data_IF_492434618455
#
_entry.id   IF_492434618455
#
_cell.length_a   1.000
_cell.length_b   1.000
_cell.length_c   1.000
_cell.angle_alpha   90.00
_cell.angle_beta   90.00
_cell.angle_gamma   90.00
#
_symmetry.space_group_name_H-M   'P 1'
#
loop_
_entity.id
_entity.type
_entity.pdbx_description
1 polymer ?
#
# COMPACT_ATOMS: atom_id res chain seq x y z
N UNK A 1 -21.01 20.38 15.80
CA UNK A 1 -20.54 20.75 14.54
C UNK A 1 -19.10 20.16 14.26
N UNK A 2 -18.28 20.31 14.91
CA UNK A 2 -16.89 19.99 14.68
C UNK A 2 -16.11 18.93 15.57
N UNK A 3 -16.95 17.80 16.01
CA UNK A 3 -16.55 17.11 16.47
C UNK A 3 -16.15 15.59 15.84
N UNK A 4 -16.79 15.59 14.62
CA UNK A 4 -15.59 14.54 13.64
C UNK A 4 -14.72 14.98 13.05
N UNK A 5 -14.28 15.98 12.99
CA UNK A 5 -12.99 16.81 12.43
C UNK A 5 -11.80 16.80 13.60
N UNK A 6 -12.60 17.00 15.23
CA UNK A 6 -11.94 16.70 16.50
C UNK A 6 -11.54 15.32 16.69
N UNK A 7 -12.32 14.95 16.16
CA UNK A 7 -12.01 12.82 16.41
C UNK A 7 -10.77 12.37 15.30
N UNK A 8 -11.10 13.23 14.35
CA UNK A 8 -9.89 12.71 13.29
C UNK A 8 -8.51 13.24 13.44
N UNK A 9 -8.76 14.08 14.24
CA UNK A 9 -7.20 15.12 14.59
C UNK A 9 -6.64 13.98 15.30
N UNK A 10 -7.92 13.90 16.58
CA UNK A 10 -7.12 13.16 17.49
C UNK A 10 -6.91 11.73 17.07
N UNK A 11 -7.37 11.11 16.41
CA UNK A 11 -6.96 9.78 16.01
C UNK A 11 -5.35 10.05 14.69
N UNK A 12 -5.20 10.83 13.90
CA UNK A 12 -3.89 11.61 13.52
C UNK A 12 -2.95 11.61 14.19
N UNK A 13 -2.91 11.93 15.71
CA UNK A 13 -1.77 12.19 16.66
C UNK A 13 -1.81 10.76 16.89
N UNK A 14 -2.82 10.48 17.43
CA UNK A 14 -2.02 8.96 17.66
C UNK A 14 -1.17 8.28 16.90
N UNK A 15 -1.99 7.54 15.81
CA UNK A 15 -0.97 7.84 14.36
C UNK A 15 0.55 7.69 14.62
N UNK A 16 0.51 9.15 14.58
CA UNK A 16 1.75 9.62 14.78
C UNK A 16 2.62 9.28 15.75
N UNK A 17 2.42 9.10 17.11
CA UNK A 17 2.89 9.09 18.44
C UNK A 17 3.14 7.30 18.57
N UNK A 18 2.44 6.77 18.13
CA UNK A 18 2.45 5.21 17.86
C UNK A 18 3.81 4.59 17.18
N UNK A 19 3.68 5.85 15.52
CA UNK A 19 4.91 5.23 14.71
C UNK A 19 6.37 6.05 15.55
N UNK A 20 5.67 6.98 16.16
CA UNK A 20 7.68 7.71 16.90
C UNK A 20 7.73 6.77 17.81
N UNK A 21 7.01 6.28 18.50
CA UNK A 21 7.51 5.32 20.39
C UNK A 21 8.18 4.46 20.05
N UNK A 22 8.89 4.89 20.79
CA UNK A 22 9.64 3.02 21.01
C UNK A 22 9.76 2.14 20.10
N UNK A 23 9.89 1.55 19.20
CA UNK A 23 10.17 0.44 18.37
C UNK A 23 9.28 -0.43 17.89
N UNK A 24 9.28 -1.53 18.02
CA UNK A 24 8.37 -2.33 16.69
C UNK A 24 6.65 -2.01 17.11
N UNK A 25 6.28 -1.53 16.17
CA UNK A 25 4.84 -1.91 16.39
C UNK A 25 4.26 -2.80 15.24
N UNK A 26 3.55 -3.67 15.92
CA UNK A 26 3.20 -5.02 15.06
C UNK A 26 2.21 -4.41 13.55
N UNK A 27 2.83 -5.39 12.43
CA UNK A 27 2.20 -4.92 11.25
C UNK A 27 0.76 -3.88 10.96
N UNK A 28 -0.08 -4.60 11.63
CA UNK A 28 -1.60 -4.56 11.26
C UNK A 28 -1.72 -2.61 11.84
N UNK A 29 -0.80 -2.55 13.11
CA UNK A 29 -0.48 -1.42 13.88
C UNK A 29 -0.45 -0.31 12.76
N UNK A 30 1.14 -0.51 12.30
CA UNK A 30 1.27 0.21 11.04
C UNK A 30 0.52 0.26 9.65
N UNK A 31 -0.17 -0.71 9.56
CA UNK A 31 -1.09 -0.06 8.65
C UNK A 31 -2.35 0.53 8.49
N UNK A 32 -2.81 0.34 9.78
CA UNK A 32 -3.95 1.42 10.29
C UNK A 32 -3.43 2.83 10.75
N UNK A 33 -2.33 3.05 10.85
CA UNK A 33 -1.83 4.73 11.21
C UNK A 33 -1.64 5.03 9.64
N UNK A 34 -0.79 4.25 9.20
CA UNK A 34 -0.51 4.75 7.86
C UNK A 34 -2.00 5.30 6.67
N UNK A 35 -2.67 4.26 7.04
CA UNK A 35 -4.19 4.39 6.19
C UNK A 35 -4.73 6.04 6.69
N UNK A 36 -4.35 6.20 7.88
CA UNK A 36 -4.79 7.72 8.40
C UNK A 36 -4.01 8.69 8.10
N UNK A 37 -3.06 8.58 8.20
CA UNK A 37 -1.70 9.54 7.88
C UNK A 37 -1.38 10.31 6.57
N UNK A 38 -1.71 9.11 5.22
CA UNK A 38 -1.68 9.57 3.97
C UNK A 38 -3.04 10.60 3.46
N UNK A 39 -3.76 10.71 4.52
CA UNK A 39 -5.11 11.92 3.92
C UNK A 39 -4.42 13.06 4.41
N UNK A 40 -3.44 13.36 5.27
CA UNK A 40 -2.71 14.57 5.46
C UNK A 40 -1.68 14.99 4.93
N UNK A 41 -0.79 13.46 4.69
CA UNK A 41 0.84 13.63 4.10
C UNK A 41 0.76 12.36 3.40
N UNK A 42 0.23 12.33 2.10
CA UNK A 42 0.26 11.54 1.08
C UNK A 42 1.82 10.91 0.71
N UNK A 43 2.34 12.14 0.27
CA UNK A 43 4.00 12.02 -0.47
C UNK A 43 4.56 11.17 0.61
N UNK A 44 4.48 11.53 2.25
CA UNK A 44 5.31 11.26 2.87
C UNK A 44 4.83 9.46 3.43
N UNK A 45 3.48 9.57 3.32
CA UNK A 45 3.27 7.96 4.05
C UNK A 45 1.99 6.74 2.46
N UNK A 46 1.99 7.63 1.48
CA UNK A 46 1.85 6.46 0.24
C UNK A 46 2.76 5.30 -0.22
N UNK A 47 3.95 5.38 0.22
CA UNK A 47 5.20 4.76 0.10
C UNK A 47 5.46 3.63 1.51
N UNK A 48 5.17 4.43 2.34
CA UNK A 48 5.27 3.46 3.69
C UNK A 48 3.96 2.74 4.05
N UNK A 49 2.82 3.05 3.37
CA UNK A 49 1.32 1.91 3.19
C UNK A 49 1.92 0.99 2.36
N UNK A 50 2.30 1.15 1.14
CA UNK A 50 2.19 0.48 0.02
C UNK A 50 3.40 -0.61 0.73
N UNK A 51 4.55 -0.83 1.27
CA UNK A 51 5.43 -1.22 2.15
C UNK A 51 4.54 -1.91 3.21
N UNK A 52 3.88 -1.30 4.05
CA UNK A 52 3.71 -2.26 5.31
C UNK A 52 2.21 -3.01 4.94
N UNK A 53 1.58 -2.72 3.88
CA UNK A 53 0.75 -3.68 3.17
C UNK A 53 0.65 -4.72 2.66
N UNK A 54 1.91 -4.66 1.89
CA UNK A 54 2.86 -6.53 1.51
C UNK A 54 3.34 -6.87 2.95
N UNK A 55 3.78 -6.32 3.64
CA UNK A 55 4.31 -6.95 4.72
C UNK A 55 3.19 -7.89 5.53
N UNK A 56 2.17 -6.94 5.71
CA UNK A 56 0.85 -7.22 6.16
C UNK A 56 0.33 -8.81 5.74
N UNK A 57 0.44 -8.55 4.29
CA UNK A 57 -0.37 -9.62 3.23
C UNK A 57 0.40 -10.57 3.77
N UNK A 58 1.64 -11.06 3.70
CA UNK A 58 2.78 -12.32 3.81
C UNK A 58 2.92 -12.35 5.29
N UNK A 59 2.79 -11.76 6.18
CA UNK A 59 3.25 -12.05 7.80
C UNK A 59 1.90 -12.67 8.51
N UNK A 60 0.78 -12.22 7.97
CA UNK A 60 -0.33 -12.62 8.86
C UNK A 60 -1.67 -13.20 7.57
N UNK A 61 -1.73 -12.94 6.50
CA UNK A 61 -2.39 -13.68 5.44
C UNK A 61 -1.64 -14.89 4.46
N UNK A 62 -0.82 -15.54 4.79
CA UNK A 62 -0.18 -16.63 3.74
C UNK A 62 -1.38 -17.91 3.77
N UNK A 63 -2.01 -17.88 4.86
CA UNK A 63 -3.12 -18.80 4.36
C UNK A 63 -3.83 -18.48 3.91
N UNK A 64 -4.48 -17.14 4.04
CA UNK A 64 -5.35 -16.62 3.07
C UNK A 64 -5.04 -15.85 1.83
N UNK A 65 -5.28 -16.55 0.78
CA UNK A 65 -4.42 -16.05 -0.37
C UNK A 65 -5.98 -14.79 -1.00
N UNK A 66 -7.07 -14.61 -0.31
CA UNK A 66 -7.82 -13.85 -1.01
C UNK A 66 -8.05 -12.62 -0.29
N UNK A 67 -7.76 -12.69 0.58
CA UNK A 67 -6.89 -11.38 2.08
C UNK A 67 -5.89 -11.21 1.46
N UNK A 68 -4.76 -12.20 1.46
CA UNK A 68 -3.77 -11.55 1.00
C UNK A 68 -3.81 -10.48 -0.38
N UNK A 69 -4.43 -11.01 -1.31
CA UNK A 69 -4.52 -10.59 -2.71
C UNK A 69 -5.28 -9.13 -2.61
N UNK A 70 -6.26 -8.90 -1.80
CA UNK A 70 -6.86 -7.89 -1.32
C UNK A 70 -5.59 -6.52 -0.84
N UNK A 71 -5.11 -7.00 -0.25
CA UNK A 71 -4.16 -6.33 0.61
C UNK A 71 -2.88 -5.74 -0.38
N UNK A 72 -2.15 -6.81 -1.25
CA UNK A 72 -1.64 -6.26 -2.29
C UNK A 72 -1.90 -5.17 -3.49
N UNK A 73 -3.36 -5.75 -3.57
CA UNK A 73 -4.08 -5.00 -4.60
C UNK A 73 -4.72 -3.04 -3.79
N UNK A 74 -4.63 -2.97 -2.58
CA UNK A 74 -4.60 -1.22 -2.04
C UNK A 74 -3.06 -0.88 -2.21
N UNK A 75 -2.00 -2.36 -2.26
CA UNK A 75 -0.52 -1.70 -2.26
C UNK A 75 -0.24 -0.94 -3.65
N UNK A 76 -0.85 -1.35 -4.58
CA UNK A 76 -0.70 -1.14 -5.85
C UNK A 76 -1.47 0.09 -5.89
N UNK A 77 -2.65 0.18 -5.44
CA UNK A 77 -3.25 1.98 -5.71
C UNK A 77 -2.48 2.77 -4.89
N UNK A 78 -2.03 2.44 -4.13
CA UNK A 78 -1.18 3.54 -3.11
C UNK A 78 -0.34 3.96 -3.93
N UNK A 79 0.46 2.73 -4.37
CA UNK A 79 1.62 3.08 -5.42
C UNK A 79 1.08 4.18 -6.04
N UNK A 80 0.08 3.89 -6.99
CA UNK A 80 -0.07 4.75 -8.72
C UNK A 80 -0.63 5.69 -8.11
N UNK A 81 -1.21 6.30 -6.82
CA UNK A 81 -1.16 7.47 -5.96
C UNK A 81 -0.09 8.31 -5.75
N UNK A 82 0.94 7.67 -5.70
CA UNK A 82 1.87 8.33 -5.10
C UNK A 82 2.59 8.07 -6.92
N UNK A 83 2.75 8.01 -7.48
CA UNK A 83 3.55 7.98 -9.29
C UNK A 83 2.43 9.34 -9.63
N UNK A 84 1.07 9.56 -9.64
CA UNK A 84 0.46 10.67 -10.01
C UNK A 84 1.04 11.84 -9.07
N UNK A 85 1.28 11.39 -7.69
CA UNK A 85 1.71 13.13 -7.00
C UNK A 85 3.18 13.42 -7.28
N UNK A 86 3.94 12.80 -7.53
CA UNK A 86 5.38 12.96 -7.54
C UNK A 86 5.85 12.02 -8.98
N UNK A 87 6.61 12.68 -9.48
CA UNK A 87 7.54 12.18 -10.60
C UNK A 87 9.02 11.12 -9.78
N UNK A 88 8.90 10.03 -10.96
CA UNK A 88 10.33 9.09 -10.45
C UNK A 88 9.88 8.19 -9.35
N UNK A 89 9.07 7.84 -9.34
CA UNK A 89 7.99 6.96 -7.82
C UNK A 89 7.83 5.88 -9.18
N UNK A 90 7.89 5.29 -9.99
CA UNK A 90 7.93 4.17 -11.01
C UNK A 90 8.39 3.10 -10.50
N UNK A 91 9.75 2.95 -9.52
CA UNK A 91 9.99 1.80 -9.36
C UNK A 91 9.31 1.47 -8.00
N UNK A 92 8.36 2.42 -7.06
CA UNK A 92 7.81 1.96 -6.54
C UNK A 92 6.45 1.26 -6.85
N UNK A 93 5.75 1.80 -8.02
CA UNK A 93 4.60 0.92 -8.30
C UNK A 93 5.01 -0.39 -9.26
N UNK A 94 5.82 -0.17 -10.36
CA UNK A 94 6.76 -1.77 -10.41
C UNK A 94 7.02 -2.44 -9.22
N UNK A 95 7.45 -2.53 -8.15
CA UNK A 95 7.17 -3.50 -7.00
C UNK A 95 6.22 -3.81 -6.20
N UNK A 96 4.84 -3.24 -6.54
CA UNK A 96 3.96 -3.32 -5.95
C UNK A 96 3.48 -4.26 -7.02
N UNK A 97 3.28 -4.27 -8.22
CA UNK A 97 2.78 -4.63 -9.25
C UNK A 97 3.29 -6.05 -9.54
N UNK A 98 4.45 -6.30 -9.16
CA UNK A 98 4.91 -7.59 -8.98
C UNK A 98 4.78 -8.53 -7.96
N UNK A 99 4.57 -7.80 -6.99
CA UNK A 99 4.36 -8.84 -6.07
C UNK A 99 2.58 -8.96 -5.85
N UNK A 100 2.03 -7.67 -6.45
CA UNK A 100 0.54 -8.27 -6.90
C UNK A 100 0.66 -9.24 -7.70
N UNK A 101 1.39 -9.78 -8.81
CA UNK A 101 0.69 -10.48 -9.68
C UNK A 101 1.28 -11.92 -9.36
N UNK A 102 2.39 -12.15 -8.40
CA UNK A 102 2.37 -13.45 -7.63
C UNK A 102 1.37 -13.70 -7.42
N UNK A 103 0.41 -12.70 -6.33
CA UNK A 103 -0.92 -13.68 -5.53
C UNK A 103 -2.06 -13.72 -6.33
N UNK A 104 -1.90 -12.96 -7.96
CA UNK A 104 -2.74 -13.41 -8.92
C UNK A 104 -2.24 -14.88 -9.61
N UNK A 105 -1.16 -14.79 -10.06
CA UNK A 105 -0.60 -16.46 -10.01
C UNK A 105 -1.01 -17.38 -8.86
N UNK A 106 -0.49 -17.42 -8.10
CA UNK A 106 -1.27 -18.40 -7.15
C UNK A 106 -3.18 -18.93 -6.68
N UNK A 107 -3.82 -17.92 -6.97
CA UNK A 107 -5.24 -17.61 -7.76
C UNK A 107 -5.64 -17.93 -9.11
N UNK A 108 -4.66 -18.41 -9.64
CA UNK A 108 -5.16 -18.66 -10.97
C UNK A 108 -6.00 -17.58 -11.71
N UNK A 109 -5.70 -16.03 -11.46
CA UNK A 109 -6.57 -15.06 -12.12
C UNK A 109 -6.20 -15.02 -13.40
N UNK A 110 -6.13 -15.41 -14.24
CA UNK A 110 -5.66 -15.02 -15.75
C UNK A 110 -5.78 -14.01 -16.54
N UNK A 111 -6.97 -13.31 -16.52
CA UNK A 111 -7.32 -12.07 -17.03
C UNK A 111 -6.58 -10.73 -16.33
N UNK A 112 -7.08 -11.09 -14.55
CA UNK A 112 -6.42 -9.81 -14.25
C UNK A 112 -4.32 -9.60 -14.34
N UNK A 113 -3.82 -11.37 -14.51
CA UNK A 113 -2.60 -11.69 -14.20
C UNK A 113 -1.90 -10.46 -15.99
N UNK A 114 -2.74 -11.02 -16.86
CA UNK A 114 -2.76 -10.55 -18.10
C UNK A 114 -3.03 -9.13 -17.96
N UNK A 115 -3.59 -8.32 -17.77
CA UNK A 115 -3.25 -6.87 -17.41
C UNK A 115 -2.38 -6.15 -16.48
N UNK A 116 -1.79 -6.77 -15.68
CA UNK A 116 -1.01 -6.58 -14.65
C UNK A 116 0.49 -6.48 -15.51
N UNK A 117 -0.13 -7.88 -16.29
CA UNK A 117 1.94 -7.87 -17.57
C UNK A 117 1.64 -6.88 -18.42
N UNK A 118 0.52 -6.51 -18.75
CA UNK A 118 0.59 -5.30 -19.74
C UNK A 118 1.31 -3.99 -18.86
N UNK A 119 0.84 -3.79 -18.11
CA UNK A 119 0.76 -2.60 -17.29
C UNK A 119 2.61 -2.39 -16.62
N UNK A 120 3.02 -3.39 -16.19
CA UNK A 120 4.46 -3.94 -16.04
C UNK A 120 5.23 -3.55 -17.23
N UNK A 121 4.80 -3.95 -18.29
CA UNK A 121 5.84 -3.76 -19.58
C UNK A 121 5.45 -2.01 -20.11
N UNK A 122 4.20 -1.90 -19.69
CA UNK A 122 4.35 -0.31 -19.87
C UNK A 122 5.43 0.42 -19.06
N UNK A 123 5.31 0.62 -17.84
CA UNK A 123 6.28 1.05 -16.97
C UNK A 123 7.78 1.04 -17.82
N UNK A 124 8.14 -0.21 -17.74
CA UNK A 124 9.54 -0.89 -18.60
C UNK A 124 9.49 0.23 -19.60
N UNK A 125 9.06 0.32 -20.60
CA UNK A 125 8.73 1.41 -21.69
C UNK A 125 9.06 2.62 -21.31
N UNK A 126 8.16 3.04 -20.60
CA UNK A 126 8.02 4.98 -20.11
C UNK A 126 8.90 5.32 -19.16
N UNK A 127 9.47 4.66 -18.69
CA UNK A 127 10.94 4.45 -17.83
C UNK A 127 12.24 5.15 -18.51
N UNK A 128 12.14 5.62 -19.62
CA UNK A 128 12.89 6.26 -20.85
C UNK A 128 12.61 7.52 -20.91
#
# INVERSE_FOLDING_TARGET
>A
MNSTAHIHHEALLRARVALLGSGTLPVRQEVAAYRLLVQVSPLAYLPRLAEALYEYSRQEFAHQPGTALALRAEAVAAARRMCALEAGRTPLLHSALVRYRKQLELLARREELDAVDAEIALLGHGGH
#
